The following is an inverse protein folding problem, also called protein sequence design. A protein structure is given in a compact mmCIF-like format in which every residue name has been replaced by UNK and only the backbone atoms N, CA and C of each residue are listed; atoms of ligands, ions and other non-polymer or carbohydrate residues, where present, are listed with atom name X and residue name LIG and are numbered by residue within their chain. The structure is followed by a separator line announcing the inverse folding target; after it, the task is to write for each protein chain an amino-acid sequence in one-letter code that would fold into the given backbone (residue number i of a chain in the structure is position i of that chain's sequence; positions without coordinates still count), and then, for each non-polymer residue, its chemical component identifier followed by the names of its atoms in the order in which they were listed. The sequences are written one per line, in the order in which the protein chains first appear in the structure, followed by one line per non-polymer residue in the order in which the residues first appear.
data_IF_766331704063
#
_entry.id   IF_766331704063
#
_cell.length_a   1.000
_cell.length_b   1.000
_cell.length_c   1.000
_cell.angle_alpha   90.00
_cell.angle_beta   90.00
_cell.angle_gamma   90.00
#
_symmetry.space_group_name_H-M   'P 1'
#
loop_
_entity.id
_entity.type
_entity.pdbx_description
1 polymer ?
#
# COMPACT_ATOMS: atom_id res chain seq x y z
N UNK A 1 15.83 9.03 -6.49
CA UNK A 1 15.81 8.00 -5.59
C UNK A 1 14.57 7.31 -5.49
N UNK A 2 13.62 8.01 -4.06
CA UNK A 2 12.09 8.13 -3.78
C UNK A 2 11.17 7.67 -4.80
N UNK A 3 11.21 8.04 -6.50
CA UNK A 3 10.26 7.55 -6.82
C UNK A 3 10.86 6.05 -6.70
N UNK A 4 11.48 5.22 -7.59
CA UNK A 4 12.03 3.78 -7.62
C UNK A 4 11.73 3.09 -6.61
N UNK A 5 12.25 3.55 -5.21
CA UNK A 5 11.99 3.25 -3.62
C UNK A 5 10.62 3.37 -3.67
N UNK A 6 9.53 3.75 -3.77
CA UNK A 6 8.04 3.68 -3.96
C UNK A 6 7.69 2.66 -4.68
N UNK A 7 8.18 2.67 -6.30
CA UNK A 7 7.48 1.57 -7.17
C UNK A 7 8.14 -0.12 -6.01
N UNK A 8 9.94 -0.16 -5.99
CA UNK A 8 10.31 -1.37 -5.62
C UNK A 8 8.82 -1.77 -3.92
N UNK A 9 8.90 -0.73 -3.38
CA UNK A 9 7.75 -1.10 -2.43
C UNK A 9 6.20 -1.05 -2.48
N UNK A 10 6.05 -0.41 -3.28
CA UNK A 10 4.54 -1.28 -3.98
C UNK A 10 4.63 -2.80 -4.89
N UNK A 11 5.82 -3.05 -5.16
CA UNK A 11 6.13 -4.34 -5.79
C UNK A 11 6.20 -5.32 -4.37
N UNK A 12 6.74 -4.92 -3.40
CA UNK A 12 6.83 -5.42 -2.10
C UNK A 12 5.54 -6.00 -1.78
N UNK A 13 4.93 -5.00 -1.43
CA UNK A 13 3.42 -4.82 -0.85
C UNK A 13 2.57 -5.65 -1.62
N UNK A 14 2.53 -5.96 -2.77
CA UNK A 14 1.45 -6.44 -3.31
C UNK A 14 2.06 -8.70 -3.16
N UNK A 15 3.28 -8.18 -3.58
CA UNK A 15 4.07 -10.26 -2.99
C UNK A 15 3.75 -10.23 -1.74
N UNK A 16 3.26 -9.56 -0.54
CA UNK A 16 3.20 -9.76 0.71
C UNK A 16 1.94 -10.03 0.77
N UNK A 17 0.89 -9.25 -0.17
CA UNK A 17 -0.78 -9.49 -0.20
C UNK A 17 -0.93 -11.00 -0.73
N UNK A 18 -0.35 -11.39 -1.63
CA UNK A 18 0.15 -12.56 -2.33
C UNK A 18 0.37 -13.42 -1.11
N UNK A 19 0.98 -13.88 -0.94
CA UNK A 19 1.80 -15.01 0.31
C UNK A 19 0.67 -15.08 1.30
N UNK A 20 0.06 -14.10 1.74
CA UNK A 20 -0.98 -14.62 2.63
C UNK A 20 -0.55 -13.35 4.58
N UNK A 21 0.49 -12.46 4.24
CA UNK A 21 0.85 -12.11 5.30
C UNK A 21 0.81 -10.60 5.16
N UNK A 22 -0.36 -10.42 5.42
CA UNK A 22 -1.69 -9.11 5.38
C UNK A 22 -1.01 -8.23 6.23
N UNK A 23 -0.18 -8.44 7.43
CA UNK A 23 -0.04 -7.41 8.47
C UNK A 23 1.38 -6.52 7.82
N UNK A 24 2.33 -7.40 7.00
CA UNK A 24 3.79 -6.84 6.59
C UNK A 24 3.04 -6.59 5.37
N UNK A 25 2.23 -6.73 4.71
CA UNK A 25 2.02 -5.84 3.19
C UNK A 25 1.11 -4.34 3.57
N UNK A 26 -0.05 -4.31 5.12
CA UNK A 26 -0.01 -3.12 5.42
C UNK A 26 0.45 -2.22 5.89
N UNK A 27 1.72 -2.47 6.14
CA UNK A 27 3.05 -1.43 6.73
C UNK A 27 3.81 -1.40 5.58
N UNK A 28 3.90 -2.15 4.65
CA UNK A 28 4.37 -1.96 3.02
C UNK A 28 3.77 -1.08 2.59
N UNK A 29 2.66 -1.03 2.23
CA UNK A 29 2.11 0.25 2.16
C UNK A 29 1.67 1.47 2.51
N UNK A 30 1.64 1.28 4.29
CA UNK A 30 2.09 3.12 4.85
C UNK A 30 3.22 3.30 4.22
N UNK A 31 4.26 2.24 3.87
CA UNK A 31 5.54 3.11 3.88
C UNK A 31 5.23 3.98 2.15
N UNK A 32 4.86 3.41 1.41
CA UNK A 32 4.43 3.56 0.04
C UNK A 32 3.58 4.98 0.29
N UNK A 33 2.51 4.85 1.24
CA UNK A 33 1.66 5.93 1.51
C UNK A 33 2.90 7.70 1.83
N UNK A 34 3.61 7.30 2.62
CA UNK A 34 4.50 8.39 3.29
C UNK A 34 5.51 9.06 1.66
N UNK A 35 5.94 7.34 0.89
CA UNK A 35 6.71 8.02 0.09
C UNK A 35 6.24 8.84 -1.39
N UNK A 36 4.79 8.54 -1.22
CA UNK A 36 3.75 9.26 -2.42
C UNK A 36 3.72 10.74 -1.61
N UNK A 37 3.62 11.32 -0.65
CA UNK A 37 3.95 12.40 0.26
C UNK A 37 5.16 13.69 -0.47
N UNK A 38 6.06 12.69 -1.23
CA UNK A 38 7.09 13.28 -1.48
C UNK A 38 7.20 12.99 -3.44
N UNK A 39 6.51 12.37 -4.07
CA UNK A 39 6.56 12.11 -5.58
C UNK A 39 5.50 11.70 -6.01
N UNK A 40 4.97 12.62 -7.01
CA UNK A 40 3.84 12.15 -7.73
C UNK A 40 3.86 10.81 -8.63
N UNK A 41 3.19 10.05 -8.66
CA UNK A 41 3.20 8.93 -9.51
C UNK A 41 1.75 8.14 -10.06
N UNK A 42 1.61 8.09 -10.62
CA UNK A 42 0.04 7.47 -11.21
C UNK A 42 0.37 5.63 -10.88
N UNK A 43 1.07 5.56 -11.89
CA UNK A 43 1.75 3.98 -12.10
C UNK A 43 1.40 3.30 -9.61
N UNK A 44 2.19 4.06 -9.30
CA UNK A 44 2.59 3.43 -7.83
C UNK A 44 0.91 3.80 -6.88
N UNK A 45 0.07 4.65 -7.28
CA UNK A 45 -1.12 5.25 -7.00
C UNK A 45 -1.97 3.85 -7.37
N UNK A 46 -2.15 3.39 -8.91
CA UNK A 46 -3.05 2.24 -9.39
C UNK A 46 -2.51 0.83 -8.43
N UNK A 47 -1.04 0.83 -8.57
CA UNK A 47 -1.01 -0.26 -7.27
C UNK A 47 -1.41 -0.38 -6.41
N UNK A 48 -1.10 0.29 -5.65
CA UNK A 48 -1.69 0.76 -3.90
C UNK A 48 -3.08 0.25 -4.11
N UNK A 49 -3.74 1.10 -5.11
CA UNK A 49 -5.40 0.79 -5.04
C UNK A 49 -5.72 -1.02 -4.94
N UNK A 50 -5.23 -1.28 -5.97
CA UNK A 50 -5.40 -2.91 -6.59
C UNK A 50 -4.85 -3.87 -5.29
N UNK A 51 -3.51 -3.41 -4.47
CA UNK A 51 -3.26 -3.96 -3.44
C UNK A 51 -4.47 -3.80 -1.93
N UNK A 52 -4.67 -2.60 -2.12
CA UNK A 52 -5.55 -2.13 -1.13
C UNK A 52 -7.02 -2.82 -1.19
N UNK A 53 -7.38 -3.27 -2.06
CA UNK A 53 -8.66 -3.98 -2.49
C UNK A 53 -8.55 -5.31 -2.35
N UNK A 54 -7.35 -5.71 -2.68
CA UNK A 54 -6.81 -7.47 -2.23
C UNK A 54 -6.98 -7.78 -1.14
N UNK A 55 -6.24 -6.88 -0.20
CA UNK A 55 -5.73 -7.07 1.61
C UNK A 55 -7.14 -6.71 2.22
N UNK A 56 -8.39 -6.30 1.84
CA UNK A 56 -9.71 -5.71 2.28
C UNK A 56 -10.17 -6.94 3.20
N UNK A 57 -10.44 -8.25 1.67
CA UNK A 57 -11.26 -9.37 2.20
C UNK A 57 -9.63 -10.06 3.34
N UNK A 58 -8.60 -9.90 3.57
CA UNK A 58 -8.04 -10.94 4.54
C UNK A 58 -7.92 -10.32 6.12
N UNK A 59 -8.53 -8.56 5.93
CA UNK A 59 -8.63 -8.32 7.75
C UNK A 59 -7.64 -8.65 8.45
N UNK A 60 -8.22 -7.94 9.84
CA UNK A 60 -6.78 -7.78 10.58
C UNK A 60 -6.86 -6.26 10.94
N UNK A 61 -6.19 -6.51 12.17
CA UNK A 61 -6.61 -4.85 13.24
C UNK A 61 -5.35 -3.40 12.18
N UNK A 62 -4.21 -4.35 11.55
CA UNK A 62 -3.15 -3.23 10.60
C UNK A 62 -3.73 -3.29 9.48
N UNK A 63 -4.37 -4.28 8.37
CA UNK A 63 -5.58 -3.74 7.68
C UNK A 63 -6.36 -2.95 7.61
N UNK A 64 -6.90 -2.92 8.86
CA UNK A 64 -8.59 -1.91 9.34
C UNK A 64 -7.61 -0.33 9.15
N UNK A 65 -6.57 -0.73 9.66
CA UNK A 65 -5.39 0.99 10.15
C UNK A 65 -5.35 1.34 8.93
N UNK A 66 -4.65 0.38 8.25
CA UNK A 66 -4.57 0.78 6.71
C UNK A 66 -5.48 1.50 5.85
N UNK A 67 -7.09 0.84 5.96
CA UNK A 67 -7.86 1.23 5.00
C UNK A 67 -8.38 2.28 5.70
N UNK A 68 -8.75 2.89 6.89
CA UNK A 68 -8.91 4.07 7.62
C UNK A 68 -8.03 4.66 6.93
N UNK A 69 -6.66 4.78 7.33
CA UNK A 69 -5.97 6.06 6.39
C UNK A 69 -5.81 5.95 4.87
N UNK A 70 -6.18 5.09 4.06
CA UNK A 70 -6.03 5.45 3.04
C UNK A 70 -7.76 5.41 2.32
N UNK A 71 -9.19 5.26 2.69
CA UNK A 71 -9.80 6.20 2.62
C UNK A 71 -10.03 7.51 3.37
N UNK A 72 -8.78 8.57 4.44
CA UNK A 72 -9.03 9.53 4.05
C UNK A 72 -8.21 10.36 3.68
N UNK A 73 -7.50 9.82 2.46
CA UNK A 73 -6.68 10.28 1.15
C UNK A 73 -7.49 11.10 0.46
N UNK A 74 -7.20 12.20 0.02
CA UNK A 74 -8.16 13.13 -0.66
C UNK A 74 -8.10 12.45 -2.38
N UNK A 75 -8.92 12.22 -3.15
CA UNK A 75 -9.62 11.62 -4.25
C UNK A 75 -9.12 12.42 -5.20
#
# INVERSE_FOLDING_TARGET
FSRNLALYRAQLAWDLTRSGTADEAAAAVHEVLDLLERVQSSRVRGMLATTVRALGPQGGPEVTALLNRYEALPS
#
